data_IF_827033573360
#
_entry.id   IF_827033573360
#
_cell.length_a   1.000
_cell.length_b   1.000
_cell.length_c   1.000
_cell.angle_alpha   90.00
_cell.angle_beta   90.00
_cell.angle_gamma   90.00
#
_symmetry.space_group_name_H-M   'P 1'
#
loop_
_entity.id
_entity.type
_entity.pdbx_description
1 polymer ?
#
# COMPACT_ATOMS: atom_id res chain seq x y z
N UNK A 1 15.90 6.89 -6.20
CA UNK A 1 15.49 8.50 -7.35
C UNK A 1 16.27 8.84 -7.70
N UNK A 2 17.09 9.75 -6.47
CA UNK A 2 18.29 10.51 -6.78
C UNK A 2 19.32 10.12 -6.53
N UNK A 3 19.77 9.09 -6.79
CA UNK A 3 21.04 8.57 -6.73
C UNK A 3 21.73 7.98 -4.98
N UNK A 4 21.03 7.90 -3.98
CA UNK A 4 21.31 7.54 -2.56
C UNK A 4 20.56 6.01 -2.26
N UNK A 5 20.82 5.58 -1.30
CA UNK A 5 20.11 4.33 -0.47
C UNK A 5 19.55 4.54 0.69
N UNK A 6 18.97 3.92 1.36
CA UNK A 6 18.09 3.47 2.41
C UNK A 6 18.53 1.82 2.74
N UNK A 7 19.34 1.70 4.36
CA UNK A 7 19.27 0.65 4.59
C UNK A 7 19.45 0.69 5.71
N UNK A 8 19.21 -0.60 6.58
CA UNK A 8 18.47 -0.79 8.01
C UNK A 8 19.71 -1.88 8.34
N UNK A 9 20.66 -0.83 9.37
CA UNK A 9 22.30 -1.85 10.03
C UNK A 9 21.65 -2.67 11.32
N UNK A 10 21.57 -3.59 11.01
CA UNK A 10 21.34 -4.99 12.09
C UNK A 10 21.87 -4.77 13.39
N UNK A 11 23.45 -4.30 13.48
CA UNK A 11 24.16 -4.05 14.39
C UNK A 11 23.79 -2.51 15.21
N UNK A 12 23.06 -1.95 14.78
CA UNK A 12 22.91 -0.83 15.29
C UNK A 12 21.83 -0.51 15.98
N UNK A 13 21.82 -0.58 17.11
CA UNK A 13 20.50 -0.91 18.37
C UNK A 13 20.01 0.74 18.70
N UNK A 14 18.54 1.10 18.18
CA UNK A 14 17.87 2.44 19.47
C UNK A 14 16.63 1.83 19.50
N UNK A 15 16.10 2.16 20.94
CA UNK A 15 14.96 1.67 21.18
C UNK A 15 13.90 2.84 21.32
N UNK A 16 13.02 2.65 20.69
CA UNK A 16 11.61 3.63 20.42
C UNK A 16 10.48 2.80 21.34
N UNK A 17 9.83 4.31 22.09
CA UNK A 17 8.77 3.89 22.50
C UNK A 17 7.69 4.11 21.73
N UNK A 18 6.94 2.84 21.31
CA UNK A 18 5.92 2.80 20.14
C UNK A 18 4.42 3.38 20.80
N UNK A 19 3.67 4.88 20.65
CA UNK A 19 2.69 4.76 20.86
C UNK A 19 1.23 4.79 20.06
N UNK A 20 -0.14 4.27 20.19
CA UNK A 20 -1.06 4.32 19.53
C UNK A 20 -1.30 5.70 19.24
N UNK A 21 -1.11 6.45 19.51
CA UNK A 21 -1.54 8.31 19.23
C UNK A 21 -0.72 9.21 19.58
N UNK A 22 -0.85 10.62 18.19
CA UNK A 22 0.22 11.53 19.20
C UNK A 22 -0.31 12.29 20.46
N UNK A 23 0.77 12.55 21.14
CA UNK A 23 -0.17 12.84 22.33
C UNK A 23 0.45 14.16 22.21
N UNK A 24 0.38 15.39 21.56
CA UNK A 24 0.72 17.04 21.29
C UNK A 24 -0.76 17.26 19.96
N UNK A 25 -1.31 18.05 20.20
CA UNK A 25 -1.84 19.18 19.59
C UNK A 25 -0.96 19.20 18.22
N UNK A 26 -2.14 19.84 17.27
CA UNK A 26 -1.71 20.28 16.03
C UNK A 26 -2.45 21.28 15.45
N UNK A 27 -1.34 22.35 15.47
CA UNK A 27 -2.17 23.73 14.44
C UNK A 27 -3.13 23.47 13.03
N UNK A 28 -4.03 24.24 13.34
CA UNK A 28 -4.92 23.82 12.40
C UNK A 28 -6.06 23.22 12.01
N UNK A 29 -7.39 23.43 11.36
CA UNK A 29 -8.16 22.36 10.98
C UNK A 29 -7.81 21.27 10.78
N UNK A 30 -8.84 20.20 11.39
CA UNK A 30 -8.35 18.85 11.41
C UNK A 30 -7.53 18.06 11.78
N UNK A 31 -6.62 18.68 13.13
CA UNK A 31 -5.90 18.33 13.79
C UNK A 31 -4.41 17.60 12.93
N UNK A 32 -4.03 16.32 13.85
CA UNK A 32 -3.09 15.56 13.36
C UNK A 32 -3.08 14.79 12.12
N UNK A 33 -4.70 14.57 11.37
CA UNK A 33 -5.21 14.41 9.96
C UNK A 33 -5.32 14.99 9.16
N UNK A 34 -5.29 16.13 9.45
CA UNK A 34 -5.15 17.72 8.29
C UNK A 34 -4.15 18.05 8.08
N UNK A 35 -3.13 17.76 8.83
CA UNK A 35 -1.30 17.65 8.25
C UNK A 35 -1.23 16.88 7.56
N UNK A 36 -1.45 15.63 8.31
CA UNK A 36 -0.86 14.03 7.82
C UNK A 36 -1.17 13.73 6.56
N UNK A 37 -2.56 14.34 6.07
CA UNK A 37 -2.93 14.21 4.43
C UNK A 37 -2.47 15.10 3.86
N UNK A 38 -2.30 16.66 4.03
CA UNK A 38 -2.16 17.59 3.18
C UNK A 38 -0.32 17.19 3.09
N UNK A 39 0.78 17.01 4.09
CA UNK A 39 1.80 16.26 3.77
C UNK A 39 1.90 14.89 3.10
N UNK A 40 0.82 13.84 3.30
CA UNK A 40 1.10 12.78 2.08
C UNK A 40 1.01 13.25 0.54
N UNK A 41 -0.09 14.59 0.56
CA UNK A 41 -0.37 14.75 -0.83
C UNK A 41 0.81 15.49 -1.45
N UNK A 42 1.55 16.06 -0.77
CA UNK A 42 2.65 16.86 -0.97
C UNK A 42 3.76 15.70 -1.89
N UNK A 43 3.69 14.92 -0.91
CA UNK A 43 4.78 13.60 -1.36
C UNK A 43 4.14 12.93 -2.57
N UNK A 44 2.96 12.72 -2.74
CA UNK A 44 2.01 11.80 -3.28
C UNK A 44 2.52 12.89 -4.91
N UNK A 45 2.31 14.21 -5.34
CA UNK A 45 2.53 14.71 -6.43
C UNK A 45 3.72 15.06 -6.70
N UNK A 46 5.13 14.84 -5.88
CA UNK A 46 6.20 14.72 -6.26
C UNK A 46 6.82 13.73 -6.69
N UNK A 47 6.64 12.85 -5.89
CA UNK A 47 7.84 11.53 -6.23
C UNK A 47 6.58 10.36 -6.87
N UNK A 48 5.24 10.58 -6.83
CA UNK A 48 4.68 9.51 -7.53
C UNK A 48 4.14 9.23 -8.81
N UNK A 49 4.54 10.20 -9.69
CA UNK A 49 4.09 10.48 -10.99
C UNK A 49 2.60 9.93 -11.44
N UNK A 50 2.61 9.03 -12.44
CA UNK A 50 1.62 8.55 -12.87
C UNK A 50 0.59 7.67 -11.78
N UNK A 51 1.39 7.33 -10.54
CA UNK A 51 0.54 6.77 -9.75
C UNK A 51 0.57 7.21 -8.66
N UNK A 52 0.24 8.97 -8.87
CA UNK A 52 -0.45 9.75 -7.57
C UNK A 52 -1.73 9.75 -7.67
N UNK A 53 -2.52 9.02 -8.90
CA UNK A 53 -3.83 9.20 -9.30
C UNK A 53 -4.69 7.91 -8.49
N UNK A 54 -3.57 7.01 -8.42
CA UNK A 54 -4.05 6.13 -7.80
C UNK A 54 -3.73 6.06 -6.34
N UNK A 55 -2.87 6.50 -5.31
CA UNK A 55 -2.57 7.15 -4.12
C UNK A 55 -4.12 8.04 -3.95
N UNK A 56 -4.10 9.01 -5.05
CA UNK A 56 -5.43 9.96 -4.53
C UNK A 56 -6.57 8.97 -4.40
N UNK A 57 -7.08 8.44 -5.28
CA UNK A 57 -8.22 7.58 -5.49
C UNK A 57 -8.72 6.52 -4.27
N UNK A 58 -7.68 6.43 -3.74
CA UNK A 58 -7.30 5.19 -2.46
C UNK A 58 -7.65 5.81 -1.20
N UNK A 59 -7.43 7.22 -1.14
CA UNK A 59 -7.14 8.80 0.08
C UNK A 59 -7.82 9.80 -0.48
N UNK A 60 -9.06 9.42 -0.22
CA UNK A 60 -9.63 10.24 0.04
C UNK A 60 -9.47 11.86 0.65
N UNK A 61 -9.25 11.73 1.77
CA UNK A 61 -9.07 12.90 2.95
C UNK A 61 -7.40 13.44 1.50
N UNK A 62 -6.32 12.82 1.48
CA UNK A 62 -5.18 13.38 0.62
C UNK A 62 -5.75 13.80 -0.58
N UNK A 63 -6.88 13.07 -1.45
CA UNK A 63 -7.88 13.91 -2.78
C UNK A 63 -8.16 15.03 -2.63
N UNK A 64 -8.68 15.45 -1.24
CA UNK A 64 -9.86 16.67 -0.90
C UNK A 64 -8.58 17.76 -0.77
N UNK A 65 -7.12 17.37 -0.43
CA UNK A 65 -6.34 18.83 -0.27
C UNK A 65 -5.17 18.49 -1.53
N UNK A 66 -5.36 17.84 -2.75
CA UNK A 66 -4.62 17.76 -3.47
C UNK A 66 -4.88 19.00 -4.33
N UNK A 67 -5.50 20.06 -4.56
CA UNK A 67 -5.20 21.27 -5.12
C UNK A 67 -4.85 22.32 -4.26
N UNK A 68 -5.14 21.84 -2.99
CA UNK A 68 -4.76 22.95 -1.60
C UNK A 68 -3.07 22.99 -1.46
N UNK A 69 -2.58 22.39 -2.70
CA UNK A 69 -1.08 22.37 -2.00
C UNK A 69 -0.39 22.49 -2.91
N UNK A 70 0.94 23.08 -2.90
CA UNK A 70 1.90 23.85 -3.46
C UNK A 70 3.31 23.19 -3.63
N UNK A 71 3.75 22.40 -4.74
CA UNK A 71 4.63 21.38 -4.81
C UNK A 71 6.24 22.37 -5.51
N UNK A 72 5.61 23.17 -6.60
CA UNK A 72 6.71 24.18 -7.43
C UNK A 72 8.38 23.80 -6.50
N UNK A 73 8.32 24.34 -6.24
CA UNK A 73 9.58 24.29 -5.64
C UNK A 73 10.68 22.58 -5.27
N UNK A 74 9.85 21.53 -4.82
CA UNK A 74 10.29 20.53 -4.73
C UNK A 74 10.04 20.00 -5.95
N UNK A 75 9.38 19.86 -6.97
CA UNK A 75 9.43 19.52 -8.54
C UNK A 75 10.77 20.42 -8.94
N UNK A 76 11.19 21.30 -9.26
CA UNK A 76 12.33 21.73 -9.49
C UNK A 76 13.50 21.28 -8.38
N UNK A 77 13.56 21.25 -7.39
CA UNK A 77 14.50 20.44 -7.15
C UNK A 77 14.61 18.95 -7.75
N UNK A 78 13.87 18.24 -7.39
CA UNK A 78 13.57 17.11 -8.67
C UNK A 78 14.53 17.07 -9.95
N UNK A 79 13.71 17.84 -10.85
CA UNK A 79 14.44 18.40 -11.86
C UNK A 79 15.91 18.35 -12.02
N UNK A 80 16.63 19.53 -10.99
CA UNK A 80 17.98 20.08 -11.45
C UNK A 80 18.80 19.06 -10.08
N UNK A 81 18.54 17.82 -9.88
CA UNK A 81 19.10 16.73 -9.03
C UNK A 81 18.88 15.40 -9.94
N UNK A 82 18.24 15.87 -11.41
CA UNK A 82 18.37 14.29 -12.31
C UNK A 82 17.88 13.37 -11.98
N UNK A 83 16.51 13.27 -10.71
CA UNK A 83 16.36 12.28 -10.74
C UNK A 83 15.66 11.05 -11.28
N UNK A 84 15.58 9.83 -11.20
CA UNK A 84 14.32 9.05 -12.13
C UNK A 84 13.24 9.02 -11.40
N UNK A 85 12.20 8.77 -12.06
CA UNK A 85 10.91 8.68 -12.37
C UNK A 85 10.92 8.03 -11.02
N UNK A 86 9.26 7.75 -10.76
CA UNK A 86 8.87 6.48 -10.00
C UNK A 86 9.02 5.12 -10.54
N UNK A 87 8.60 5.13 -11.96
CA UNK A 87 8.40 3.64 -12.42
C UNK A 87 9.89 3.10 -12.55
N UNK A 88 10.60 3.69 -12.48
CA UNK A 88 12.28 3.45 -11.97
C UNK A 88 12.52 2.47 -10.97
N UNK A 89 11.94 3.31 -9.69
CA UNK A 89 11.74 2.95 -8.69
C UNK A 89 10.90 1.81 -7.98
N UNK A 90 10.04 1.62 -8.30
CA UNK A 90 9.61 0.25 -8.81
C UNK A 90 10.17 -1.09 -9.11
N UNK A 91 10.72 -0.75 -10.40
CA UNK A 91 11.60 -1.68 -11.64
C UNK A 91 12.75 -2.35 -10.65
N UNK A 92 13.55 -1.08 -9.43
CA UNK A 92 14.60 -1.46 -9.32
C UNK A 92 15.11 -0.93 -7.79
N UNK A 93 14.01 -0.67 -7.02
CA UNK A 93 13.95 -0.44 -5.74
C UNK A 93 12.81 -1.23 -5.20
N UNK A 94 11.60 -1.43 -5.54
CA UNK A 94 10.53 -2.69 -4.87
C UNK A 94 9.93 -2.84 -6.24
N UNK A 95 10.70 -3.50 -6.72
CA UNK A 95 10.14 -4.76 -7.53
C UNK A 95 8.59 -5.76 -7.04
N UNK A 96 8.99 -5.67 -6.08
CA UNK A 96 7.77 -6.41 -5.33
C UNK A 96 6.07 -5.51 -4.94
N UNK A 97 6.21 -4.52 -5.47
CA UNK A 97 4.98 -3.51 -5.20
C UNK A 97 3.77 -3.96 -5.81
N UNK A 98 2.48 -4.11 -4.90
CA UNK A 98 1.10 -4.36 -5.03
C UNK A 98 0.55 -3.20 -6.01
N UNK A 99 1.56 -2.11 -6.53
CA UNK A 99 0.47 -0.83 -8.11
C UNK A 99 0.70 -1.15 -8.82
N UNK A 100 -0.81 -1.02 -9.31
CA UNK A 100 -1.39 -1.63 -10.96
C UNK A 100 -0.37 -1.22 -11.80
N UNK A 101 -0.24 -2.34 -12.47
CA UNK A 101 0.97 -1.97 -13.26
C UNK A 101 -0.23 -2.41 -14.97
N UNK A 102 0.44 -2.20 -16.09
CA UNK A 102 -0.29 -2.67 -17.90
C UNK A 102 -0.14 -4.40 -17.90
N UNK A 103 0.69 -4.96 -17.32
CA UNK A 103 0.68 -6.12 -17.58
C UNK A 103 0.34 -6.75 -16.07
N UNK A 104 -0.25 -6.42 -14.95
CA UNK A 104 -0.35 -7.29 -14.07
C UNK A 104 -1.54 -6.55 -13.49
N UNK A 105 -2.38 -8.05 -13.48
CA UNK A 105 -3.97 -8.03 -12.39
C UNK A 105 -4.26 -7.53 -11.08
N UNK A 106 -4.89 -6.34 -11.30
CA UNK A 106 -5.10 -5.86 -10.04
C UNK A 106 -6.44 -5.68 -9.94
N UNK A 107 -6.83 -5.88 -8.55
CA UNK A 107 -8.71 -5.86 -8.43
C UNK A 107 -9.31 -7.48 -7.63
N UNK A 108 -10.47 -7.74 -7.68
CA UNK A 108 -11.45 -8.65 -7.20
C UNK A 108 -11.34 -9.80 -7.98
N UNK A 109 -11.08 -10.98 -7.12
CA UNK A 109 -11.32 -12.38 -7.63
C UNK A 109 -12.89 -12.58 -6.95
N UNK A 110 -13.34 -12.62 -8.34
CA UNK A 110 -14.99 -13.18 -8.24
C UNK A 110 -15.26 -14.80 -8.06
N UNK A 111 -16.06 -15.21 -7.53
CA UNK A 111 -16.39 -16.82 -7.82
C UNK A 111 -17.52 -16.94 -8.63
N UNK A 112 -17.34 -17.36 -9.69
CA UNK A 112 -18.20 -17.13 -11.06
C UNK A 112 -19.70 -18.20 -10.71
N UNK A 113 -19.73 -18.65 -9.90
CA UNK A 113 -20.98 -19.99 -9.37
C UNK A 113 -21.70 -18.64 -8.10
N UNK A 114 -21.43 -18.27 -7.46
CA UNK A 114 -21.56 -17.66 -5.85
C UNK A 114 -21.87 -16.51 -6.07
N UNK A 115 -21.11 -15.68 -7.13
CA UNK A 115 -21.17 -13.98 -7.29
C UNK A 115 -20.50 -13.84 -5.87
N UNK A 116 -19.76 -14.50 -5.21
CA UNK A 116 -18.62 -14.08 -3.67
C UNK A 116 -17.49 -13.51 -4.54
N UNK A 117 -16.89 -12.56 -3.42
CA UNK A 117 -15.37 -12.19 -3.76
C UNK A 117 -14.66 -13.04 -2.88
N UNK A 118 -13.42 -13.31 -3.30
CA UNK A 118 -12.31 -13.55 -2.07
C UNK A 118 -12.13 -12.56 -0.89
N UNK A 119 -11.95 -13.07 -0.24
CA UNK A 119 -11.47 -11.99 0.80
C UNK A 119 -10.49 -12.25 2.02
N UNK A 120 -9.19 -11.31 2.28
CA UNK A 120 -7.77 -11.85 2.81
C UNK A 120 -8.93 -11.60 4.29
N UNK A 121 -8.19 -12.35 4.80
CA UNK A 121 -8.19 -12.23 6.33
C UNK A 121 -7.63 -11.08 7.48
N UNK A 122 -8.56 -10.56 8.26
CA UNK A 122 -7.97 -9.29 9.04
C UNK A 122 -6.58 -9.82 9.61
N UNK A 123 -6.24 -8.62 10.34
CA UNK A 123 -5.20 -8.41 11.03
C UNK A 123 -5.44 -9.50 12.41
N UNK A 124 -4.91 -10.49 12.91
CA UNK A 124 -5.43 -11.02 14.24
C UNK A 124 -4.89 -10.47 15.10
N UNK A 125 -5.64 -9.69 16.32
CA UNK A 125 -5.02 -8.98 17.34
C UNK A 125 -4.56 -9.76 18.16
N UNK A 126 -3.34 -8.90 18.65
CA UNK A 126 -2.02 -9.57 19.42
C UNK A 126 -0.93 -8.41 18.70
N UNK A 127 -0.91 -7.82 17.92
CA UNK A 127 0.07 -6.83 17.47
C UNK A 127 0.15 -7.13 16.05
N UNK A 128 0.23 -8.09 16.01
CA UNK A 128 -0.06 -8.41 14.14
C UNK A 128 -0.85 -7.56 13.13
N UNK A 129 -0.11 -6.75 12.83
CA UNK A 129 -0.86 -5.61 12.19
C UNK A 129 -1.65 -6.86 10.33
N UNK A 130 -0.14 -7.74 9.87
CA UNK A 130 -0.69 -8.71 8.77
C UNK A 130 -1.21 -9.51 8.69
N UNK A 131 -2.42 -9.33 7.20
CA UNK A 131 -3.33 -10.59 7.16
C UNK A 131 -2.62 -11.93 7.04
N UNK A 132 -2.90 -12.17 7.73
CA UNK A 132 -2.28 -13.77 7.83
C UNK A 132 -3.32 -14.83 8.78
N UNK A 133 -3.76 -15.96 7.87
CA UNK A 133 -4.80 -16.61 7.91
C UNK A 133 -5.41 -17.18 6.63
N UNK A 134 -6.50 -18.05 6.94
CA UNK A 134 -7.47 -18.21 5.77
C UNK A 134 -8.26 -17.55 5.01
N UNK A 135 -7.79 -17.17 3.73
CA UNK A 135 -8.92 -16.76 3.10
C UNK A 135 -10.39 -17.07 2.60
N UNK A 136 -11.14 -16.24 2.65
CA UNK A 136 -12.86 -16.40 2.47
C UNK A 136 -13.46 -15.73 1.43
N UNK A 137 -14.33 -16.89 1.09
CA UNK A 137 -15.44 -16.23 0.18
C UNK A 137 -16.61 -15.16 1.28
N UNK A 138 -16.51 -14.08 1.01
CA UNK A 138 -17.85 -13.12 1.00
C UNK A 138 -18.47 -11.98 -0.24
N UNK A 139 -19.40 -11.76 0.61
CA UNK A 139 -20.41 -11.00 -0.69
C UNK A 139 -19.10 -9.79 -1.10
N UNK A 140 -19.46 -9.65 -2.87
CA UNK A 140 -18.41 -8.80 -3.43
C UNK A 140 -18.80 -7.04 -3.15
N UNK A 141 -17.39 -6.46 -2.33
CA UNK A 141 -17.65 -5.22 -2.30
C UNK A 141 -17.47 -4.07 -3.30
N UNK A 142 -18.28 -3.16 -3.40
CA UNK A 142 -17.72 -2.16 -4.37
C UNK A 142 -16.92 -0.83 -3.89
N UNK A 143 -16.12 -1.14 -2.93
CA UNK A 143 -15.27 -0.04 -2.04
C UNK A 143 -13.90 -0.36 -2.91
N UNK A 144 -13.51 1.06 -2.33
CA UNK A 144 -11.72 1.31 -2.59
C UNK A 144 -11.18 0.85 -1.49
N UNK A 145 -10.19 -0.43 -1.72
CA UNK A 145 -9.41 -0.81 -0.74
C UNK A 145 -9.67 -2.09 0.20
N UNK A 146 -11.30 -2.75 -0.05
CA UNK A 146 -11.72 -3.74 0.75
C UNK A 146 -10.66 -4.76 1.05
N UNK A 147 -10.66 -5.84 1.96
CA UNK A 147 -9.79 -7.42 2.04
C UNK A 147 -10.03 -8.03 1.10
N UNK A 148 -10.74 -7.50 -0.43
CA UNK A 148 -10.71 -8.50 -1.30
C UNK A 148 -10.46 -8.06 -2.48
N UNK A 149 -9.17 -6.59 -2.25
CA UNK A 149 -8.09 -6.30 -3.41
C UNK A 149 -6.80 -7.39 -3.31
N UNK A 150 -6.78 -7.62 -4.78
CA UNK A 150 -5.52 -8.56 -4.92
C UNK A 150 -4.51 -8.23 -6.20
N UNK A 151 -3.63 -8.79 -6.10
CA UNK A 151 -2.62 -8.55 -7.28
C UNK A 151 -2.13 -9.58 -7.76
N UNK A 152 -2.16 -9.64 -8.86
CA UNK A 152 -1.78 -11.11 -10.12
C UNK A 152 0.08 -10.92 -10.07
N UNK A 153 0.94 -10.80 -9.53
CA UNK A 153 2.55 -10.10 -10.68
C UNK A 153 2.79 -10.90 -11.67
N UNK A 154 3.87 -10.38 -12.77
CA UNK A 154 4.49 -11.32 -13.41
C UNK A 154 5.09 -12.33 -13.11
N UNK A 155 4.87 -13.06 -11.78
CA UNK A 155 5.91 -14.33 -11.35
C UNK A 155 4.52 -15.39 -11.33
N UNK A 156 3.52 -14.95 -11.37
CA UNK A 156 2.27 -15.89 -10.91
C UNK A 156 1.65 -15.80 -9.63
N UNK A 157 2.37 -14.99 -8.69
CA UNK A 157 1.92 -15.09 -7.35
C UNK A 157 0.83 -13.82 -7.18
N UNK A 158 -0.68 -14.50 -6.16
CA UNK A 158 -1.50 -13.64 -6.03
C UNK A 158 -1.43 -13.09 -4.35
N UNK A 159 -1.27 -11.80 -4.15
CA UNK A 159 -0.50 -11.04 -3.33
C UNK A 159 -1.80 -10.38 -3.07
N UNK A 160 -1.88 -9.74 -1.74
CA UNK A 160 -2.61 -8.76 -1.25
C UNK A 160 -1.59 -7.23 -1.49
N UNK A 161 -2.42 -5.93 -0.97
CA UNK A 161 -1.74 -4.56 -0.82
C UNK A 161 -0.41 -4.86 0.61
N UNK A 162 -0.60 -5.50 0.83
CA UNK A 162 0.82 -5.46 1.98
C UNK A 162 1.70 -6.75 1.82
N UNK A 163 1.84 -7.25 0.25
CA UNK A 163 2.92 -7.76 0.12
C UNK A 163 2.49 -9.70 0.61
N UNK A 164 1.61 -9.82 1.12
CA UNK A 164 1.67 -10.74 1.59
C UNK A 164 0.94 -12.22 0.89
N UNK A 165 1.49 -13.15 0.54
CA UNK A 165 0.78 -14.22 -1.37
C UNK A 165 -0.27 -15.26 -0.33
N UNK A 166 -0.86 -15.62 -1.09
CA UNK A 166 -1.83 -16.73 -1.13
C UNK A 166 -1.10 -17.96 -1.80
N UNK A 167 -1.24 -18.66 -0.49
CA UNK A 167 -0.62 -19.87 -0.48
C UNK A 167 -1.77 -21.12 -0.44
N UNK A 168 -1.12 -21.96 -0.55
CA UNK A 168 -1.52 -23.46 -0.43
C UNK A 168 -0.99 -24.77 0.17
N UNK A 169 -1.33 -24.90 1.48
CA UNK A 169 -1.05 -26.08 1.93
C UNK A 169 -0.34 -27.38 1.45
N UNK A 170 0.90 -27.51 1.34
CA UNK A 170 1.24 -28.84 1.02
C UNK A 170 0.46 -30.55 1.33
N UNK A 171 0.20 -30.04 2.42
CA UNK A 171 -0.38 -31.47 3.59
C UNK A 171 -1.74 -30.74 3.84
N UNK A 172 -2.60 -30.41 4.15
CA UNK A 172 -3.72 -30.05 4.67
C UNK A 172 -5.13 -30.84 4.33
N UNK A 173 -5.75 -32.04 5.23
CA UNK A 173 -6.47 -33.31 4.53
C UNK A 173 -7.91 -32.32 4.75
N UNK A 174 -8.09 -30.53 4.80
CA UNK A 174 -9.16 -29.84 4.73
C UNK A 174 -9.14 -28.86 3.30
N UNK A 175 -9.25 -29.55 1.87
CA UNK A 175 -9.50 -28.09 0.90
C UNK A 175 -9.75 -26.87 0.70
N UNK A 176 -8.85 -26.41 1.38
CA UNK A 176 -8.91 -24.53 1.45
C UNK A 176 -7.52 -23.83 1.64
N UNK A 177 -7.54 -22.90 0.52
CA UNK A 177 -5.91 -22.10 0.41
C UNK A 177 -5.84 -20.99 1.29
N UNK A 178 -4.87 -20.81 2.02
CA UNK A 178 -4.40 -20.18 3.07
C UNK A 178 -3.27 -19.01 2.78
N UNK A 179 -3.33 -17.92 3.31
CA UNK A 179 -2.53 -16.47 3.28
C UNK A 179 -1.25 -16.63 4.07
N UNK A 180 -0.31 -16.58 3.46
CA UNK A 180 0.89 -16.58 4.30
C UNK A 180 1.88 -15.47 3.93
N UNK A 181 2.62 -15.03 5.16
CA UNK A 181 3.27 -13.79 5.04
C UNK A 181 5.24 -14.18 4.42
#
# INVERSE_FOLDING_TARGET
>A
MCGGSVEIAPCSHVGHVFRKSSPYTFPGQGGVGGVLYRNLARVALVWLDDWSEFYFKINSEAARVRDDVTVRDRLMLRDRLQCHDFQWYLDNIWPGHFFPTKDGFFGKIRHETQDRCLHRPGGRGGGSIQPTGTATLKECVIEVYPPQTFVLNKKGYIMTDESVCLDAPDYDTANHPRARA
#
